data_IF_425077487169
#
_entry.id   IF_425077487169
#
_cell.length_a   1.000
_cell.length_b   1.000
_cell.length_c   1.000
_cell.angle_alpha   90.00
_cell.angle_beta   90.00
_cell.angle_gamma   90.00
#
_symmetry.space_group_name_H-M   'P 1'
#
loop_
_entity.id
_entity.type
_entity.pdbx_description
1 polymer ?
#
# COMPACT_ATOMS: atom_id res chain seq x y z
N UNK A 1 -25.01 -7.66 -24.14
CA UNK A 1 -23.80 -8.48 -23.03
C UNK A 1 -23.11 -7.18 -22.70
N UNK A 2 -23.20 -6.03 -21.65
CA UNK A 2 -23.17 -5.30 -21.19
C UNK A 2 -22.79 -4.54 -19.93
N UNK A 3 -22.79 -5.60 -18.78
CA UNK A 3 -22.72 -5.61 -17.58
C UNK A 3 -21.85 -6.22 -17.05
N UNK A 4 -20.72 -6.49 -17.81
CA UNK A 4 -19.22 -7.06 -16.36
C UNK A 4 -18.43 -5.29 -17.11
N UNK A 5 -17.53 -5.13 -15.93
CA UNK A 5 -16.61 -4.27 -16.23
C UNK A 5 -17.02 -2.69 -14.89
N UNK A 6 -17.89 -3.41 -14.53
CA UNK A 6 -18.18 -2.28 -13.21
C UNK A 6 -17.87 -3.13 -11.84
N UNK A 7 -17.29 -4.12 -11.81
CA UNK A 7 -16.14 -4.81 -10.45
C UNK A 7 -15.44 -3.98 -10.27
N UNK A 8 -14.95 -2.61 -10.57
CA UNK A 8 -14.41 -1.95 -9.10
C UNK A 8 -14.52 -2.14 -8.01
N UNK A 9 -14.11 -3.24 -7.65
CA UNK A 9 -14.46 -3.70 -6.11
C UNK A 9 -13.30 -2.71 -5.36
N UNK A 10 -14.53 -1.69 -4.82
CA UNK A 10 -13.93 -0.95 -3.39
C UNK A 10 -13.32 -1.74 -3.05
N UNK A 11 -12.37 -1.15 -2.85
CA UNK A 11 -11.03 -1.73 -1.75
C UNK A 11 -11.86 -1.15 -0.14
N UNK A 12 -11.83 -2.20 0.33
CA UNK A 12 -12.44 -1.78 1.87
C UNK A 12 -11.85 -0.15 2.60
N UNK A 13 -12.85 0.47 3.27
CA UNK A 13 -12.05 1.38 3.32
C UNK A 13 -10.96 1.09 4.53
N UNK A 14 -11.69 -0.05 5.38
CA UNK A 14 -10.70 -0.22 6.55
C UNK A 14 -9.39 -0.76 6.11
N UNK A 15 -9.30 -1.48 4.81
CA UNK A 15 -7.84 -1.84 4.47
C UNK A 15 -7.26 -1.19 4.07
N UNK A 16 -7.79 0.46 3.67
CA UNK A 16 -6.90 1.26 3.35
C UNK A 16 -6.60 1.81 4.30
N UNK A 17 -7.64 2.15 5.06
CA UNK A 17 -6.97 2.79 6.65
C UNK A 17 -5.32 1.84 7.16
N UNK A 18 -5.85 0.71 7.61
CA UNK A 18 -4.91 -0.43 7.64
C UNK A 18 -3.38 0.11 6.87
N UNK A 19 -3.39 -0.10 5.65
CA UNK A 19 -2.23 -0.02 4.85
C UNK A 19 -1.40 1.32 4.77
N UNK A 20 -2.45 2.59 5.14
CA UNK A 20 -2.02 3.79 4.90
C UNK A 20 -1.30 4.25 6.68
N UNK A 21 -1.79 3.94 7.66
CA UNK A 21 -1.49 3.91 9.08
C UNK A 21 0.14 3.09 9.34
N UNK A 22 -0.13 2.18 8.26
CA UNK A 22 1.06 1.16 8.41
C UNK A 22 2.45 2.04 7.27
N UNK A 23 2.21 2.43 6.31
CA UNK A 23 3.13 3.16 5.55
C UNK A 23 3.38 4.70 6.66
N UNK A 24 2.49 5.10 6.99
CA UNK A 24 3.26 6.51 7.75
C UNK A 24 3.76 5.92 9.29
N UNK A 25 3.80 5.39 9.68
CA UNK A 25 4.17 4.28 10.77
C UNK A 25 5.60 4.21 10.28
N UNK A 26 5.94 3.51 9.36
CA UNK A 26 7.03 3.41 8.94
C UNK A 26 8.07 4.50 8.34
N UNK A 27 7.08 5.46 7.60
CA UNK A 27 7.58 7.27 7.37
C UNK A 27 8.29 7.23 8.60
N UNK A 28 7.48 7.72 9.98
CA UNK A 28 7.78 8.05 10.94
C UNK A 28 9.15 7.83 11.92
N UNK A 29 9.45 6.53 11.79
CA UNK A 29 10.91 6.40 12.22
C UNK A 29 11.94 6.55 11.23
N UNK A 30 12.73 7.62 11.74
CA UNK A 30 13.63 7.74 11.44
C UNK A 30 14.75 7.06 11.18
N UNK A 31 14.92 5.55 11.42
CA UNK A 31 15.67 4.69 11.45
C UNK A 31 15.21 3.92 10.39
N UNK A 32 14.19 3.94 9.12
CA UNK A 32 13.42 3.22 8.37
C UNK A 32 14.23 3.71 7.10
N UNK A 33 14.73 3.17 6.04
CA UNK A 33 15.00 3.52 5.24
C UNK A 33 13.84 4.44 4.38
N UNK A 34 14.40 5.63 3.33
CA UNK A 34 12.87 5.92 3.15
C UNK A 34 12.42 5.42 1.45
N UNK A 35 13.36 4.32 1.30
CA UNK A 35 12.81 3.29 0.18
C UNK A 35 13.08 1.82 0.76
N UNK A 36 11.72 1.02 0.61
CA UNK A 36 11.91 -0.33 0.69
C UNK A 36 10.96 -1.06 -0.59
N UNK A 37 11.73 -2.29 0.20
CA UNK A 37 11.25 -3.32 -0.94
C UNK A 37 9.30 -3.47 -0.72
N UNK A 38 8.25 -3.72 -1.52
CA UNK A 38 7.18 -4.24 -1.41
C UNK A 38 7.07 -5.57 0.18
N UNK A 39 7.79 -6.43 -0.16
CA UNK A 39 7.90 -7.78 0.24
C UNK A 39 8.37 -7.61 2.08
N UNK A 40 9.42 -6.62 1.93
CA UNK A 40 9.62 -6.15 3.10
C UNK A 40 8.95 -5.34 4.03
N UNK A 41 8.24 -3.99 3.24
CA UNK A 41 6.85 -3.70 3.88
C UNK A 41 6.27 -4.41 4.57
N UNK A 42 5.63 -5.75 3.83
CA UNK A 42 4.83 -6.43 4.03
C UNK A 42 5.19 -7.44 4.99
N UNK A 43 6.54 -7.70 5.20
CA UNK A 43 6.61 -8.54 6.32
C UNK A 43 6.59 -7.19 7.77
N UNK A 44 7.24 -6.39 7.95
CA UNK A 44 6.99 -5.11 8.01
C UNK A 44 5.39 -5.23 9.32
N UNK A 45 4.35 -5.02 7.89
CA UNK A 45 3.35 -4.71 8.74
C UNK A 45 2.77 -6.54 9.66
N UNK A 46 3.33 -7.51 9.03
CA UNK A 46 3.20 -8.40 10.34
C UNK A 46 2.09 -9.91 9.61
N UNK A 47 2.18 -11.41 10.28
CA UNK A 47 1.46 -11.94 9.62
C UNK A 47 -0.21 -12.30 9.87
N UNK A 48 -0.75 -11.00 10.67
CA UNK A 48 -2.09 -11.43 11.16
C UNK A 48 -3.26 -9.85 10.46
N UNK A 49 -2.95 -10.10 9.34
CA UNK A 49 -3.26 -8.70 8.42
C UNK A 49 -4.65 -9.17 7.99
N UNK A 50 -5.43 -8.00 8.02
CA UNK A 50 -6.77 -8.18 7.20
C UNK A 50 -6.82 -7.93 5.63
N UNK A 51 -5.55 -7.87 5.22
CA UNK A 51 -5.02 -7.13 3.93
C UNK A 51 -4.66 -8.26 3.55
N UNK A 52 -4.57 -8.62 1.85
CA UNK A 52 -3.98 -9.94 1.31
C UNK A 52 -2.72 -8.87 0.43
N UNK A 53 -1.64 -9.65 -0.02
CA UNK A 53 -0.67 -8.83 -0.68
C UNK A 53 -1.17 -8.09 -1.77
N UNK A 54 -2.06 -8.54 -2.32
CA UNK A 54 -2.78 -7.85 -3.50
C UNK A 54 -3.29 -6.37 -3.46
N UNK A 55 -4.17 -6.74 -2.33
CA UNK A 55 -4.68 -5.16 -1.64
C UNK A 55 -3.77 -4.86 -1.36
N UNK A 56 -2.64 -4.88 -0.61
CA UNK A 56 -1.42 -4.02 -0.43
C UNK A 56 -0.76 -3.15 -1.44
N UNK A 57 -0.30 -3.90 -3.14
CA UNK A 57 0.23 -3.86 -3.98
C UNK A 57 -1.42 -2.31 -4.72
N UNK A 58 -2.23 -2.72 -4.39
CA UNK A 58 -3.31 -1.87 -5.37
C UNK A 58 -3.55 -0.54 -4.17
N UNK A 59 -3.52 -0.67 -3.03
CA UNK A 59 -3.73 0.40 -2.66
C UNK A 59 -2.22 1.26 -2.31
N UNK A 60 -1.21 0.83 -2.31
CA UNK A 60 0.06 1.43 -2.54
C UNK A 60 -0.20 2.37 -4.06
N UNK A 61 -0.51 1.61 -5.37
CA UNK A 61 -0.57 1.62 -6.68
C UNK A 61 -1.55 3.17 -6.52
N UNK A 62 -2.50 2.85 -5.80
CA UNK A 62 -3.85 4.25 -5.73
C UNK A 62 -3.32 5.65 -5.03
N UNK A 63 -2.05 5.10 -4.04
CA UNK A 63 -1.82 6.13 -3.51
C UNK A 63 -0.47 6.70 -4.26
N UNK A 64 0.22 6.43 -4.80
CA UNK A 64 1.11 6.34 -5.62
C UNK A 64 0.42 7.49 -6.67
N UNK A 65 -1.17 7.00 -7.65
CA UNK A 65 -1.12 7.75 -8.58
C UNK A 65 -2.20 9.19 -8.09
N UNK A 66 -2.15 9.57 -6.39
CA UNK A 66 -2.32 10.82 -6.02
C UNK A 66 -1.00 11.46 -5.19
N UNK A 67 0.43 10.78 -6.08
CA UNK A 67 1.34 12.00 -5.49
C UNK A 67 1.85 11.64 -3.80
N UNK A 68 1.21 10.94 -3.19
CA UNK A 68 1.21 9.97 -1.98
C UNK A 68 2.36 9.74 -1.64
N UNK A 69 3.09 8.65 -2.28
CA UNK A 69 4.53 7.91 -3.02
C UNK A 69 4.95 7.69 -4.05
N UNK A 70 5.84 7.17 -4.39
CA UNK A 70 6.10 6.42 -5.47
C UNK A 70 6.12 5.56 -5.66
N UNK A 71 5.33 4.47 -6.28
CA UNK A 71 5.60 2.91 -6.44
C UNK A 71 5.86 2.65 -7.97
N UNK A 72 7.26 1.72 -8.01
CA UNK A 72 7.61 1.30 -8.74
C UNK A 72 8.82 0.06 -9.06
N UNK A 73 8.41 -0.74 -10.05
CA UNK A 73 9.11 -2.39 -9.88
C UNK A 73 9.00 -2.87 -8.58
N UNK A 74 7.91 -2.84 -8.15
CA UNK A 74 8.16 -3.47 -6.30
C UNK A 74 8.70 -2.65 -5.24
N UNK A 75 9.33 -1.34 -5.85
CA UNK A 75 9.84 -0.41 -4.54
C UNK A 75 8.89 0.57 -4.08
N UNK A 76 8.85 1.01 -3.21
CA UNK A 76 8.24 2.46 -2.27
C UNK A 76 8.85 3.66 -2.07
N UNK A 77 9.04 4.18 -2.54
CA UNK A 77 9.68 5.66 -2.03
C UNK A 77 8.80 6.46 -1.60
N UNK A 78 9.38 7.08 -0.04
CA UNK A 78 8.87 7.99 0.72
C UNK A 78 9.03 9.32 0.06
N UNK A 79 7.57 9.85 -0.03
CA UNK A 79 8.38 11.34 -0.83
C UNK A 79 8.70 12.41 0.21
N UNK A 80 8.45 12.34 1.63
CA UNK A 80 7.92 13.59 2.46
C UNK A 80 9.00 12.61 3.74
#
# INVERSE_FOLDING_TARGET
>A
MLKRHLDTAMIDEDKVEFVTNALYDYSADSRNPRVVDLDEFIRYMGTDMPVSDQDVRRILEDLAAKDLILFENGRIYLIN
#
